data_IF_890112503491
#
_entry.id   IF_890112503491
#
_cell.length_a   1.000
_cell.length_b   1.000
_cell.length_c   1.000
_cell.angle_alpha   90.00
_cell.angle_beta   90.00
_cell.angle_gamma   90.00
#
_symmetry.space_group_name_H-M   'P 1'
#
loop_
_entity.id
_entity.type
_entity.pdbx_description
1 polymer ?
#
# COMPACT_ATOMS: atom_id res chain seq x y z
N UNK A 1 5.02 4.82 -2.80
CA UNK A 1 6.02 4.24 -1.11
C UNK A 1 4.80 4.38 -0.34
N UNK A 2 4.03 3.38 1.10
CA UNK A 2 3.37 3.57 1.95
C UNK A 2 3.88 2.82 3.07
N UNK A 3 2.52 3.03 4.41
CA UNK A 3 2.83 2.64 5.81
C UNK A 3 4.25 3.20 6.10
N UNK A 4 4.70 2.25 7.32
CA UNK A 4 5.85 2.62 8.19
C UNK A 4 6.93 3.38 7.07
N UNK A 5 7.15 2.48 6.18
CA UNK A 5 8.17 2.47 5.22
C UNK A 5 8.31 3.85 4.74
N UNK A 6 7.25 4.66 4.63
CA UNK A 6 7.34 6.49 4.67
C UNK A 6 8.22 7.23 5.79
N UNK A 7 8.50 6.12 6.40
CA UNK A 7 9.15 7.33 7.81
C UNK A 7 10.53 6.91 7.86
N UNK A 8 11.20 5.95 6.59
CA UNK A 8 13.03 5.70 6.11
C UNK A 8 13.58 6.64 5.85
N UNK A 9 13.32 7.90 6.21
CA UNK A 9 14.48 9.31 5.64
C UNK A 9 15.37 8.79 5.30
N UNK A 10 16.29 8.28 5.89
CA UNK A 10 17.86 7.83 5.34
C UNK A 10 18.00 6.92 4.48
N UNK A 11 17.04 5.81 4.75
CA UNK A 11 17.38 4.62 3.10
C UNK A 11 16.37 5.44 2.04
N UNK A 12 15.27 6.21 1.92
CA UNK A 12 14.68 7.21 0.97
C UNK A 12 15.92 7.66 0.25
N UNK A 13 16.25 8.73 1.31
CA UNK A 13 17.63 9.69 0.44
C UNK A 13 18.84 8.62 -0.40
N UNK A 14 19.05 7.71 -0.03
CA UNK A 14 20.42 7.01 0.05
C UNK A 14 20.06 6.13 -1.38
N UNK A 15 18.26 5.56 -1.14
CA UNK A 15 18.13 4.69 -2.33
C UNK A 15 17.68 6.22 -3.72
N UNK A 16 16.87 6.99 -3.23
CA UNK A 16 16.18 8.22 -4.24
C UNK A 16 17.26 8.60 -5.30
N UNK A 17 17.88 9.68 -4.07
CA UNK A 17 18.72 10.60 -4.31
C UNK A 17 20.52 9.76 -4.54
N UNK A 18 21.14 9.28 -3.97
CA UNK A 18 21.73 8.80 -3.95
C UNK A 18 22.40 7.46 -5.18
N UNK A 19 21.45 6.87 -5.05
CA UNK A 19 21.09 5.79 -6.22
C UNK A 19 20.71 5.83 -7.50
N UNK A 20 20.09 7.54 -7.61
CA UNK A 20 19.63 8.21 -8.98
C UNK A 20 21.35 8.71 -9.48
N UNK A 21 22.17 9.10 -8.28
CA UNK A 21 23.81 10.01 -9.00
C UNK A 21 24.59 8.65 -9.40
N UNK A 22 24.24 7.38 -8.54
CA UNK A 22 25.20 6.21 -8.99
C UNK A 22 24.97 5.81 -11.03
N UNK A 23 23.60 5.90 -10.87
CA UNK A 23 22.65 5.84 -11.90
C UNK A 23 23.69 6.74 -13.26
N UNK A 24 23.51 7.85 -12.87
CA UNK A 24 23.69 9.08 -13.68
C UNK A 24 25.33 8.54 -14.07
N UNK A 25 26.11 8.73 -13.35
CA UNK A 25 27.67 8.54 -13.07
C UNK A 25 27.91 7.05 -13.85
N UNK A 26 27.06 6.07 -14.07
CA UNK A 26 26.96 4.73 -14.67
C UNK A 26 26.91 4.92 -15.83
N UNK A 27 25.79 5.62 -16.47
CA UNK A 27 25.53 6.30 -17.73
C UNK A 27 26.22 6.97 -18.39
N UNK A 28 26.93 7.94 -17.69
CA UNK A 28 28.27 9.08 -18.58
C UNK A 28 29.64 8.08 -18.40
N UNK A 29 29.77 7.23 -17.67
CA UNK A 29 31.16 6.14 -17.70
C UNK A 29 31.06 5.18 -19.05
N UNK A 30 29.69 4.32 -19.32
CA UNK A 30 29.41 3.33 -20.03
C UNK A 30 29.46 4.25 -21.40
N UNK A 31 28.34 5.50 -21.39
CA UNK A 31 28.57 6.76 -22.87
C UNK A 31 26.87 5.28 -22.92
N UNK A 32 25.87 5.31 -22.21
CA UNK A 32 24.14 4.78 -22.13
C UNK A 32 23.41 5.97 -22.57
N UNK A 33 23.32 6.56 -23.67
CA UNK A 33 22.63 7.27 -24.53
C UNK A 33 20.98 7.71 -24.25
N UNK A 34 20.32 6.55 -23.56
CA UNK A 34 18.53 6.88 -23.01
C UNK A 34 18.96 6.57 -21.48
N UNK A 35 17.97 7.26 -20.96
CA UNK A 35 17.55 7.29 -19.50
C UNK A 35 16.09 7.11 -18.90
N UNK A 36 15.32 7.28 -18.95
CA UNK A 36 13.98 6.93 -18.57
C UNK A 36 13.84 7.28 -17.21
N UNK A 37 13.42 7.95 -16.84
CA UNK A 37 13.52 8.00 -14.90
C UNK A 37 12.16 8.23 -14.40
N UNK A 38 11.29 6.88 -14.20
CA UNK A 38 9.54 6.55 -12.88
C UNK A 38 9.81 7.24 -12.39
N UNK A 39 9.59 8.68 -12.38
CA UNK A 39 9.60 9.76 -11.15
C UNK A 39 7.91 9.34 -10.25
N UNK A 40 7.30 10.47 -10.25
CA UNK A 40 6.14 10.47 -9.44
C UNK A 40 4.77 12.08 -9.91
N UNK A 41 3.51 12.16 -9.54
CA UNK A 41 2.95 13.06 -9.34
C UNK A 41 3.23 13.87 -7.87
N UNK A 42 3.78 13.25 -7.24
CA UNK A 42 4.45 14.24 -5.58
C UNK A 42 5.06 15.16 -6.03
N UNK A 43 5.91 15.18 -6.68
CA UNK A 43 6.87 16.07 -7.09
C UNK A 43 6.30 17.34 -7.05
N UNK A 44 4.92 17.48 -7.27
CA UNK A 44 4.34 18.56 -7.98
C UNK A 44 3.03 18.90 -7.16
N UNK A 45 2.88 17.39 -5.67
CA UNK A 45 1.79 17.81 -4.95
C UNK A 45 2.00 17.82 -3.71
N UNK A 46 1.49 18.35 -2.84
CA UNK A 46 1.44 18.61 -1.36
C UNK A 46 0.59 18.59 -0.55
N UNK A 47 -0.81 18.13 -0.96
CA UNK A 47 -1.62 18.49 -0.49
C UNK A 47 -3.01 19.47 -0.85
N UNK A 48 -1.64 20.52 -1.86
CA UNK A 48 -3.17 21.67 -2.07
C UNK A 48 -4.01 20.53 -3.54
N UNK A 49 -5.20 21.12 -3.82
CA UNK A 49 -6.21 20.83 -4.87
C UNK A 49 -5.20 21.49 -6.06
N UNK A 50 -5.46 20.15 -7.30
CA UNK A 50 -4.80 19.89 -8.50
C UNK A 50 -5.96 19.46 -9.48
N UNK A 51 -6.67 20.28 -10.29
CA UNK A 51 -7.44 20.06 -11.11
C UNK A 51 -6.81 20.03 -12.57
N UNK A 52 -6.33 18.93 -13.56
CA UNK A 52 -6.27 18.48 -15.19
C UNK A 52 -4.62 19.15 -14.53
N UNK A 53 -3.69 19.13 -13.62
CA UNK A 53 -2.66 19.56 -13.33
C UNK A 53 -2.14 19.23 -14.95
N UNK A 54 -1.14 20.24 -15.37
CA UNK A 54 0.06 19.83 -17.17
C UNK A 54 1.80 19.77 -16.23
N UNK A 55 2.18 19.44 -17.15
CA UNK A 55 4.31 19.78 -16.81
C UNK A 55 4.37 21.25 -16.70
N UNK A 56 4.19 22.38 -16.64
CA UNK A 56 4.39 23.78 -16.36
C UNK A 56 4.01 23.49 -14.42
N UNK A 57 3.26 22.49 -13.72
CA UNK A 57 3.40 23.17 -12.82
C UNK A 57 4.87 22.85 -12.23
N UNK A 58 4.85 24.32 -11.12
CA UNK A 58 6.49 23.93 -10.15
C UNK A 58 6.61 22.66 -9.43
N UNK A 59 7.87 22.22 -9.14
CA UNK A 59 8.24 21.44 -8.19
C UNK A 59 7.49 22.10 -6.58
N UNK A 60 7.22 20.92 -6.12
CA UNK A 60 6.60 21.48 -4.72
C UNK A 60 7.82 22.00 -4.04
N UNK A 61 7.26 23.06 -3.14
CA UNK A 61 8.93 23.17 -2.26
C UNK A 61 9.21 21.98 -1.80
N UNK A 62 10.75 21.58 -1.32
CA UNK A 62 11.28 20.55 -0.53
C UNK A 62 11.41 20.69 0.54
N UNK A 63 11.23 20.74 1.33
CA UNK A 63 11.21 21.72 2.52
C UNK A 63 9.34 22.51 3.39
N UNK A 64 8.30 21.76 2.33
CA UNK A 64 7.13 21.70 2.19
C UNK A 64 6.37 19.96 2.73
N UNK A 65 7.51 19.27 2.03
CA UNK A 65 7.15 17.98 2.01
C UNK A 65 7.07 17.20 2.93
N UNK A 66 5.56 16.29 3.19
CA UNK A 66 5.69 16.03 4.84
C UNK A 66 6.18 14.39 4.57
N UNK A 67 6.44 13.89 3.53
CA UNK A 67 7.29 12.69 2.88
C UNK A 67 8.35 12.35 2.69
N UNK A 68 9.46 11.89 3.50
CA UNK A 68 10.18 11.71 2.32
C UNK A 68 10.60 11.18 0.79
N UNK A 69 9.18 10.56 0.48
CA UNK A 69 9.44 9.88 -0.37
C UNK A 69 9.23 11.23 -1.88
N UNK A 70 8.54 11.77 -1.85
CA UNK A 70 7.94 12.74 -2.85
C UNK A 70 9.63 13.48 -2.11
N UNK A 71 10.10 14.23 -1.26
CA UNK A 71 11.28 15.14 -1.47
C UNK A 71 12.10 14.35 -2.33
N UNK A 72 12.68 13.08 -2.14
CA UNK A 72 13.68 12.59 -2.26
C UNK A 72 13.66 12.17 -4.09
N UNK A 73 12.10 11.86 -4.60
CA UNK A 73 12.22 11.73 -5.83
C UNK A 73 11.89 13.28 -6.76
N UNK A 74 11.54 14.39 -6.27
CA UNK A 74 11.55 15.93 -6.32
C UNK A 74 13.42 16.16 -6.62
N UNK A 75 13.74 15.79 -6.03
CA UNK A 75 15.17 16.22 -5.78
C UNK A 75 16.09 15.29 -6.76
N UNK A 76 15.80 13.81 -7.36
CA UNK A 76 15.93 12.90 -8.37
C UNK A 76 15.78 13.09 -9.82
N UNK A 77 14.28 13.59 -9.47
CA UNK A 77 14.02 14.24 -11.00
C UNK A 77 14.84 15.31 -11.45
N UNK A 78 15.08 16.05 -10.84
CA UNK A 78 16.08 17.63 -11.13
C UNK A 78 17.19 17.39 -11.55
N UNK A 79 17.44 16.03 -10.74
CA UNK A 79 19.81 15.71 -10.99
C UNK A 79 19.20 14.68 -12.04
N UNK A 80 18.00 14.20 -12.60
CA UNK A 80 17.87 13.60 -14.00
C UNK A 80 18.14 14.22 -15.15
N UNK A 81 17.08 15.81 -14.97
CA UNK A 81 16.73 16.25 -15.77
C UNK A 81 18.36 17.58 -16.15
N UNK A 82 18.70 17.78 -15.14
CA UNK A 82 19.70 18.61 -15.57
C UNK A 82 21.29 18.12 -16.04
N UNK A 83 21.28 16.47 -15.97
CA UNK A 83 21.93 15.92 -16.75
C UNK A 83 21.77 15.73 -18.13
N UNK A 84 20.79 16.28 -18.44
CA UNK A 84 20.12 15.70 -20.16
C UNK A 84 21.20 16.96 -20.98
N UNK A 85 21.41 16.17 -22.10
CA UNK A 85 22.65 16.71 -22.81
C UNK A 85 24.04 16.59 -22.28
N UNK A 86 24.15 15.84 -20.89
CA UNK A 86 25.86 15.75 -20.76
C UNK A 86 26.81 14.55 -21.66
N UNK A 87 27.93 15.24 -22.36
CA UNK A 87 28.63 14.59 -22.67
C UNK A 87 29.30 13.44 -21.86
N UNK A 88 29.81 12.13 -22.77
CA UNK A 88 30.48 11.02 -21.99
C UNK A 88 32.05 11.44 -22.07
N UNK A 89 32.13 10.82 -20.77
CA UNK A 89 33.89 10.64 -20.60
C UNK A 89 34.72 10.03 -21.36
N UNK A 90 34.56 9.16 -22.22
CA UNK A 90 35.20 8.79 -22.85
C UNK A 90 34.88 8.84 -24.73
N UNK A 91 33.80 9.26 -25.13
CA UNK A 91 33.27 9.06 -26.45
C UNK A 91 33.15 10.35 -26.72
N UNK A 92 34.05 10.99 -27.60
CA UNK A 92 33.45 12.19 -28.19
C UNK A 92 32.57 12.52 -29.27
N UNK A 93 31.47 13.78 -28.92
CA UNK A 93 30.56 13.89 -29.65
C UNK A 93 29.33 13.13 -29.30
N UNK A 94 28.95 12.24 -28.51
CA UNK A 94 27.62 12.04 -28.01
C UNK A 94 27.62 12.38 -26.43
N UNK A 95 26.24 12.60 -26.10
CA UNK A 95 25.90 12.79 -24.45
C UNK A 95 24.82 11.98 -24.57
N UNK A 96 24.40 12.02 -22.81
CA UNK A 96 23.57 10.62 -22.10
C UNK A 96 21.92 12.20 -22.67
N UNK A 97 20.75 11.65 -22.83
CA UNK A 97 19.60 11.92 -23.01
C UNK A 97 18.38 11.38 -22.00
N UNK A 98 17.95 12.16 -21.50
CA UNK A 98 16.98 12.19 -20.30
C UNK A 98 15.98 12.31 -20.34
N UNK A 99 14.71 11.62 -19.69
CA UNK A 99 13.41 12.05 -19.76
C UNK A 99 12.75 11.57 -18.08
N UNK A 100 11.84 12.05 -17.72
CA UNK A 100 10.83 11.81 -16.62
C UNK A 100 9.41 11.15 -16.81
N UNK A 101 8.97 10.60 -16.33
CA UNK A 101 7.40 9.65 -16.68
C UNK A 101 7.03 9.78 -14.98
N UNK A 102 5.87 10.79 -15.14
CA UNK A 102 5.33 10.96 -13.51
C UNK A 102 4.01 10.21 -13.69
N UNK A 103 3.96 8.88 -13.25
CA UNK A 103 2.74 8.38 -13.13
C UNK A 103 1.69 8.40 -12.14
N UNK A 104 0.55 8.68 -12.34
CA UNK A 104 -0.68 8.71 -11.51
C UNK A 104 -0.61 7.46 -10.40
N UNK A 105 -1.39 7.01 -9.85
CA UNK A 105 -1.20 5.62 -8.82
C UNK A 105 -1.74 4.35 -9.53
N UNK A 106 -0.64 3.92 -9.28
CA UNK A 106 -0.18 2.63 -9.97
C UNK A 106 -1.12 1.39 -9.42
N UNK A 107 -1.99 0.57 -10.42
CA UNK A 107 -2.60 -0.72 -10.17
C UNK A 107 -2.44 -2.04 -11.01
N UNK A 108 -2.55 -3.04 -10.83
CA UNK A 108 -2.62 -4.10 -11.57
C UNK A 108 -1.94 -5.27 -10.94
N UNK A 109 -2.21 -6.53 -11.51
CA UNK A 109 -1.03 -7.97 -11.04
C UNK A 109 0.20 -7.33 -10.72
N UNK A 110 0.69 -8.12 -9.82
CA UNK A 110 1.91 -7.69 -9.24
C UNK A 110 2.43 -6.50 -8.61
N UNK A 111 1.54 -5.57 -8.41
CA UNK A 111 1.38 -4.46 -7.29
C UNK A 111 1.69 -4.83 -6.01
N UNK A 112 2.83 -4.73 -5.26
CA UNK A 112 3.20 -5.31 -4.11
C UNK A 112 3.34 -4.17 -2.86
N UNK A 113 3.17 -3.13 -3.29
CA UNK A 113 2.89 -1.76 -2.48
C UNK A 113 1.46 -1.26 -1.88
N UNK A 114 0.72 -0.48 -2.14
CA UNK A 114 -0.23 -0.08 -2.01
C UNK A 114 -1.39 -0.88 -1.25
N UNK A 115 -2.01 -2.02 -2.67
CA UNK A 115 -2.57 -3.08 -2.26
C UNK A 115 -2.53 -4.15 -1.57
N UNK A 116 -1.60 -4.55 -1.32
CA UNK A 116 -1.22 -5.20 -0.22
C UNK A 116 -1.56 -5.45 1.09
N UNK A 117 -1.23 -3.89 1.56
CA UNK A 117 -1.35 -3.17 2.37
C UNK A 117 -2.77 -2.89 2.93
N UNK A 118 -3.52 -2.39 2.01
CA UNK A 118 -5.16 -1.75 2.12
C UNK A 118 -5.95 -3.19 1.93
N UNK A 119 -5.48 -4.51 1.38
CA UNK A 119 -6.02 -5.46 1.77
C UNK A 119 -5.85 -6.22 3.14
N UNK A 120 -4.73 -5.98 3.36
CA UNK A 120 -3.94 -6.36 4.91
C UNK A 120 -4.97 -5.82 5.95
N UNK A 121 -5.32 -4.35 5.76
CA UNK A 121 -5.89 -3.39 6.91
C UNK A 121 -7.56 -3.81 6.75
N UNK A 122 -7.95 -4.38 5.08
CA UNK A 122 -9.97 -4.62 5.17
C UNK A 122 -10.13 -5.86 5.96
N UNK A 123 -9.09 -7.05 5.55
CA UNK A 123 -8.98 -8.26 6.02
C UNK A 123 -8.71 -8.20 7.50
N UNK A 124 -7.98 -7.21 8.23
CA UNK A 124 -7.73 -7.40 10.04
C UNK A 124 -9.20 -6.45 10.56
N UNK A 125 -10.04 -5.74 9.46
CA UNK A 125 -11.43 -4.71 10.15
C UNK A 125 -10.37 -3.58 10.23
N UNK A 126 -9.17 -2.91 9.90
CA UNK A 126 -8.23 -1.87 10.25
C UNK A 126 -8.54 -0.57 9.07
N UNK A 127 -10.07 -0.50 8.63
CA UNK A 127 -9.96 0.40 7.19
C UNK A 127 -11.46 1.13 7.86
N UNK A 128 -11.65 1.57 9.12
CA UNK A 128 -12.53 2.28 9.56
C UNK A 128 -13.22 3.20 9.22
N UNK A 129 -12.38 4.52 7.81
CA UNK A 129 -13.10 5.48 8.01
C UNK A 129 -12.47 5.74 6.11
N UNK A 130 -13.67 6.58 5.32
CA UNK A 130 -13.55 7.12 4.25
C UNK A 130 -12.89 8.25 4.64
N UNK A 131 -12.07 8.88 3.50
CA UNK A 131 -11.07 9.89 4.04
C UNK A 131 -11.68 11.17 2.92
N UNK A 132 -11.97 12.28 3.70
CA UNK A 132 -12.26 13.25 2.93
C UNK A 132 -13.98 13.19 1.98
N UNK A 133 -14.32 14.23 1.01
CA UNK A 133 -15.55 14.45 0.47
C UNK A 133 -15.78 13.21 -0.76
N UNK A 134 -16.82 12.96 -0.98
CA UNK A 134 -16.88 11.56 -1.76
C UNK A 134 -16.72 12.16 -3.54
N UNK A 135 -16.81 13.38 -3.22
CA UNK A 135 -16.50 14.61 -4.92
C UNK A 135 -14.87 13.64 -4.97
N UNK A 136 -13.91 14.09 -4.33
CA UNK A 136 -12.13 13.80 -4.25
C UNK A 136 -11.81 13.15 -5.02
N UNK A 137 -11.32 13.73 -6.31
CA UNK A 137 -10.94 12.39 -7.23
C UNK A 137 -9.34 12.68 -7.56
N UNK A 138 -9.10 11.34 -7.47
CA UNK A 138 -7.75 11.24 -8.01
C UNK A 138 -7.39 9.89 -9.57
N UNK A 139 -6.44 10.22 -9.90
CA UNK A 139 -5.37 9.81 -11.27
C UNK A 139 -5.19 8.41 -10.84
N UNK A 140 -5.62 7.23 -11.38
CA UNK A 140 -5.07 6.14 -11.12
C UNK A 140 -4.17 5.25 -13.04
N UNK A 141 -3.18 4.20 -13.00
CA UNK A 141 -2.61 3.61 -14.33
C UNK A 141 -2.21 2.45 -14.32
N UNK A 142 -3.06 1.84 -15.10
CA UNK A 142 -3.09 0.29 -15.01
C UNK A 142 -1.08 -0.43 -15.80
N UNK A 143 -0.83 -0.85 -14.96
CA UNK A 143 0.85 -1.69 -15.12
C UNK A 143 1.24 -1.69 -16.22
N UNK A 144 0.18 -1.66 -17.11
CA UNK A 144 0.97 -2.07 -18.71
C UNK A 144 0.75 -1.00 -19.80
N UNK A 145 -0.12 -0.03 -19.05
CA UNK A 145 -0.13 1.45 -19.72
C UNK A 145 1.00 2.03 -19.22
N UNK A 146 1.04 2.09 -17.74
CA UNK A 146 3.00 2.33 -17.62
C UNK A 146 4.03 2.26 -18.17
N UNK A 147 4.06 0.88 -18.64
CA UNK A 147 5.28 0.38 -19.27
C UNK A 147 4.96 0.70 -20.89
N UNK A 148 3.60 0.81 -21.06
CA UNK A 148 3.65 1.31 -22.78
C UNK A 148 4.05 2.95 -22.50
N UNK A 149 3.83 3.67 -21.66
CA UNK A 149 4.35 4.69 -21.38
C UNK A 149 5.82 5.36 -21.28
N UNK A 150 6.75 3.93 -20.62
CA UNK A 150 8.03 4.01 -20.61
C UNK A 150 9.00 3.45 -21.62
N UNK A 151 8.10 2.44 -22.49
CA UNK A 151 8.92 2.46 -23.84
C UNK A 151 8.96 3.55 -24.99
N UNK A 152 7.29 3.99 -25.03
CA UNK A 152 7.24 5.07 -26.31
C UNK A 152 8.09 6.57 -25.35
N UNK A 153 8.21 6.95 -24.17
CA UNK A 153 9.32 7.61 -23.33
C UNK A 153 10.53 7.06 -23.80
N UNK A 154 10.71 6.36 -24.01
CA UNK A 154 12.27 5.64 -24.03
C UNK A 154 13.01 5.40 -25.64
N UNK A 155 11.54 5.69 -26.43
CA UNK A 155 12.08 5.94 -28.07
C UNK A 155 11.68 7.19 -28.42
N UNK A 156 11.29 8.10 -27.51
CA UNK A 156 11.23 9.54 -27.48
C UNK A 156 12.74 10.31 -27.46
N UNK A 157 13.71 9.21 -26.51
CA UNK A 157 15.07 9.90 -26.14
C UNK A 157 16.07 9.12 -27.35
N UNK A 158 15.95 8.70 -28.01
CA UNK A 158 16.47 8.30 -29.44
C UNK A 158 15.28 7.88 -30.69
N UNK A 159 15.23 8.52 -31.59
CA UNK A 159 14.19 8.33 -32.67
C UNK A 159 15.06 7.13 -33.61
N UNK A 160 14.21 5.79 -32.88
CA UNK A 160 15.10 4.54 -33.46
C UNK A 160 14.14 4.19 -34.86
N UNK A 161 13.19 5.18 -35.15
CA UNK A 161 12.92 5.66 -36.54
C UNK A 161 13.48 5.26 -37.60
N UNK A 162 13.94 4.64 -38.72
CA UNK A 162 14.88 5.18 -39.41
C UNK A 162 14.72 6.11 -40.98
N UNK A 163 13.01 6.45 -40.72
CA UNK A 163 12.59 7.33 -41.41
C UNK A 163 11.88 8.66 -41.54
N UNK A 164 12.35 8.80 -40.06
CA UNK A 164 11.85 10.12 -39.48
C UNK A 164 13.42 11.09 -39.22
N UNK A 165 12.87 12.23 -39.27
CA UNK A 165 13.99 13.35 -38.73
C UNK A 165 14.18 13.31 -37.48
N UNK A 166 15.13 12.89 -37.19
CA UNK A 166 15.60 12.55 -35.74
C UNK A 166 15.39 13.76 -34.01
N UNK A 167 14.04 13.62 -33.73
CA UNK A 167 13.54 14.67 -32.72
C UNK A 167 12.99 13.23 -31.69
N UNK A 168 14.74 14.41 -30.65
CA UNK A 168 14.76 14.28 -29.84
C UNK A 168 13.67 14.82 -28.71
N UNK A 169 12.35 13.89 -29.09
CA UNK A 169 11.03 15.14 -28.50
C UNK A 169 11.09 14.67 -26.84
N UNK A 170 11.57 13.78 -26.24
CA UNK A 170 11.61 13.37 -24.86
C UNK A 170 12.56 14.04 -24.43
N UNK A 171 14.11 13.98 -24.90
CA UNK A 171 15.29 15.29 -24.33
C UNK A 171 14.80 16.37 -23.41
N UNK A 172 14.86 16.14 -22.40
CA UNK A 172 14.93 17.10 -21.01
C UNK A 172 13.51 17.04 -20.62
N UNK A 173 12.52 16.33 -21.33
CA UNK A 173 11.37 16.46 -20.55
C UNK A 173 10.74 15.43 -19.79
N UNK A 174 9.35 15.95 -18.92
CA UNK A 174 8.71 15.37 -17.83
C UNK A 174 7.13 15.12 -19.04
N UNK A 175 6.65 13.71 -18.55
CA UNK A 175 5.28 13.72 -18.91
C UNK A 175 4.47 12.84 -17.69
N UNK A 176 3.43 13.32 -17.12
CA UNK A 176 1.86 12.72 -16.68
C UNK A 176 1.78 11.69 -17.54
N UNK A 177 1.06 10.70 -17.01
CA UNK A 177 0.85 9.84 -17.28
C UNK A 177 -0.19 8.56 -16.33
N UNK A 178 -1.40 8.67 -17.03
CA UNK A 178 -2.79 7.72 -16.70
C UNK A 178 -3.66 7.56 -17.20
N UNK A 179 -4.39 6.61 -16.87
CA UNK A 179 -5.96 6.07 -17.40
C UNK A 179 -6.51 6.97 -17.64
N UNK A 180 -6.79 7.90 -17.80
CA UNK A 180 -7.61 9.53 -18.43
C UNK A 180 -9.00 9.01 -17.44
N UNK A 181 -9.18 8.75 -16.08
CA UNK A 181 -10.28 7.97 -15.41
C UNK A 181 -10.25 8.52 -14.02
N UNK A 182 -9.55 10.02 -13.59
CA UNK A 182 -10.06 10.38 -12.53
C UNK A 182 -11.79 10.18 -11.49
N UNK A 183 -11.25 9.46 -10.65
CA UNK A 183 -11.78 8.65 -9.44
C UNK A 183 -11.91 8.65 -8.25
N UNK A 184 -12.82 8.76 -7.44
CA UNK A 184 -12.51 8.30 -5.96
C UNK A 184 -12.40 7.45 -5.56
N UNK A 185 -10.80 7.24 -4.90
CA UNK A 185 -10.27 6.28 -4.72
C UNK A 185 -10.86 4.73 -3.71
N UNK A 186 -11.78 5.39 -3.24
CA UNK A 186 -12.34 4.45 -2.37
C UNK A 186 -13.76 3.74 -3.43
N UNK A 187 -14.14 4.11 -4.25
CA UNK A 187 -14.75 4.05 -5.42
C UNK A 187 -14.03 3.07 -6.75
N UNK A 188 -12.90 3.35 -6.65
CA UNK A 188 -12.06 2.97 -7.22
C UNK A 188 -11.40 1.09 -6.81
N UNK A 189 -11.30 1.30 -5.57
CA UNK A 189 -10.71 0.00 -4.13
C UNK A 189 -12.09 -0.71 -4.17
N UNK A 190 -13.12 0.03 -4.37
CA UNK A 190 -14.91 -0.78 -4.31
C UNK A 190 -14.44 -2.11 -4.65
N UNK A 191 -14.66 -2.31 -5.68
CA UNK A 191 -15.01 -3.66 -6.91
C UNK A 191 -14.14 -4.80 -6.33
N UNK A 192 -12.58 -4.36 -5.96
CA UNK A 192 -11.49 -5.18 -5.53
C UNK A 192 -12.06 -5.60 -4.33
N UNK A 193 -12.15 -4.86 -2.78
CA UNK A 193 -12.49 -5.28 -1.70
C UNK A 193 -13.69 -6.05 -2.01
N UNK A 194 -15.01 -5.56 -2.38
CA UNK A 194 -16.24 -6.62 -2.50
C UNK A 194 -15.67 -7.56 -3.22
N UNK A 195 -14.97 -8.01 -4.10
CA UNK A 195 -14.71 -9.39 -5.03
C UNK A 195 -13.93 -10.24 -3.66
N UNK A 196 -13.05 -9.64 -2.67
CA UNK A 196 -12.29 -10.08 -2.03
C UNK A 196 -13.31 -10.65 -0.45
N UNK A 197 -14.82 -10.69 -0.64
CA UNK A 197 -15.61 -10.47 0.54
C UNK A 197 -14.74 -9.63 1.82
N UNK A 198 -14.50 -8.78 1.47
CA UNK A 198 -14.17 -7.49 2.32
C UNK A 198 -15.30 -6.26 2.24
N UNK A 199 -15.27 -5.66 3.69
CA UNK A 199 -15.94 -4.50 3.80
C UNK A 199 -15.43 -3.40 3.64
N UNK A 200 -16.00 -2.33 2.86
CA UNK A 200 -15.85 -0.90 2.73
C UNK A 200 -15.93 -0.13 3.89
N UNK A 201 -15.34 0.83 4.20
CA UNK A 201 -15.71 1.56 5.49
C UNK A 201 -16.90 2.23 5.51
N UNK A 202 -17.87 2.41 6.90
CA UNK A 202 -19.10 2.87 6.41
C UNK A 202 -18.93 4.59 6.58
N UNK A 203 -18.20 4.95 8.00
CA UNK A 203 -18.12 5.99 8.33
C UNK A 203 -17.11 6.64 7.52
N UNK A 204 -17.11 8.19 7.38
CA UNK A 204 -16.10 8.96 6.55
C UNK A 204 -15.23 9.76 7.77
N UNK A 205 -14.20 10.72 7.82
CA UNK A 205 -13.27 11.11 8.21
C UNK A 205 -13.00 12.25 7.48
N UNK A 206 -13.33 13.58 7.93
CA UNK A 206 -12.69 14.69 7.20
C UNK A 206 -11.58 15.00 7.30
N UNK A 207 -10.84 15.57 6.27
CA UNK A 207 -9.52 15.77 6.11
C UNK A 207 -8.28 16.03 6.87
N UNK A 208 -8.97 17.49 7.79
CA UNK A 208 -8.28 17.48 9.35
C UNK A 208 -7.87 16.94 10.16
N UNK A 209 -9.00 15.95 10.76
CA UNK A 209 -9.00 14.93 11.63
C UNK A 209 -8.79 13.57 11.06
N UNK A 210 -8.56 13.33 10.05
CA UNK A 210 -7.58 12.42 9.87
C UNK A 210 -5.81 12.99 9.18
N UNK A 211 -5.70 14.32 9.32
CA UNK A 211 -4.48 14.93 9.35
C UNK A 211 -3.60 14.66 10.35
N UNK A 212 -4.69 14.91 11.78
CA UNK A 212 -4.24 14.61 13.01
C UNK A 212 -4.06 13.24 13.43
N UNK A 213 -4.88 12.41 13.34
CA UNK A 213 -4.41 10.77 13.25
C UNK A 213 -3.53 10.76 12.58
N UNK A 214 -3.17 10.91 11.47
CA UNK A 214 -2.06 10.70 11.02
C UNK A 214 -0.52 11.30 11.07
N UNK A 215 -0.80 12.09 12.13
CA UNK A 215 0.40 13.11 12.86
C UNK A 215 0.45 12.14 14.08
N UNK A 216 -0.36 11.39 15.16
CA UNK A 216 -0.26 10.96 16.33
C UNK A 216 0.59 9.29 15.58
N UNK A 217 0.01 8.69 14.67
CA UNK A 217 0.80 7.80 13.70
C UNK A 217 1.69 7.64 13.62
N UNK A 218 2.15 9.23 12.40
CA UNK A 218 3.82 9.91 12.50
C UNK A 218 4.18 9.69 14.21
N UNK A 219 4.10 10.42 15.25
CA UNK A 219 5.00 10.73 16.05
C UNK A 219 5.31 9.18 16.77
N UNK A 220 4.04 8.31 17.05
CA UNK A 220 4.00 6.56 17.46
C UNK A 220 5.58 6.30 16.76
N UNK A 221 5.25 6.28 15.43
CA UNK A 221 6.43 5.57 14.47
C UNK A 221 7.85 5.93 14.63
N UNK A 222 7.51 7.42 14.83
CA UNK A 222 9.26 8.29 15.04
C UNK A 222 10.06 7.64 16.16
N UNK A 223 9.25 7.57 17.18
CA UNK A 223 9.50 7.07 18.46
C UNK A 223 9.58 5.50 18.16
N UNK A 224 8.80 4.39 17.23
CA UNK A 224 9.68 3.32 17.20
C UNK A 224 10.54 3.12 15.94
N UNK A 225 11.47 3.92 15.49
CA UNK A 225 12.49 4.10 14.32
C UNK A 225 13.23 3.34 14.39
N UNK A 226 13.76 2.92 15.18
CA UNK A 226 14.27 1.79 15.56
C UNK A 226 14.32 0.07 15.26
N UNK A 227 12.80 -0.03 15.07
CA UNK A 227 12.39 -1.13 15.18
C UNK A 227 11.40 -1.15 13.56
N UNK A 228 11.49 -0.28 13.03
CA UNK A 228 10.37 -0.12 11.53
C UNK A 228 10.65 -0.95 10.69
N UNK A 229 11.89 -2.00 11.00
CA UNK A 229 12.34 -2.96 9.86
C UNK A 229 11.78 -4.62 10.20
N UNK A 230 11.29 -4.71 11.56
CA UNK A 230 10.89 -5.73 12.03
C UNK A 230 9.11 -6.18 11.76
N UNK A 231 8.86 -7.35 11.41
CA UNK A 231 7.67 -8.00 10.80
C UNK A 231 6.78 -7.95 11.98
N UNK A 232 6.89 -7.97 13.04
CA UNK A 232 5.60 -8.28 14.43
C UNK A 232 5.87 -6.28 14.74
N UNK A 233 5.59 -5.18 14.07
CA UNK A 233 5.45 -4.48 14.43
C UNK A 233 4.09 -3.49 13.47
N UNK A 234 3.46 -3.44 13.67
CA UNK A 234 2.18 -3.62 12.28
C UNK A 234 2.12 -2.34 11.33
N UNK A 235 1.92 -1.98 10.29
CA UNK A 235 1.49 -0.96 9.72
C UNK A 235 0.80 0.32 10.61
N UNK A 236 0.90 1.62 10.53
CA UNK A 236 0.32 2.90 10.98
C UNK A 236 -1.08 2.41 10.11
N UNK A 237 -2.28 2.87 10.35
CA UNK A 237 -3.43 2.57 9.84
C UNK A 237 -3.72 4.00 8.95
N UNK A 238 -3.30 5.37 9.14
CA UNK A 238 -2.58 6.49 7.94
C UNK A 238 -1.26 7.04 8.55
N UNK A 239 -0.55 7.81 7.16
CA UNK A 239 0.04 8.86 7.42
C UNK A 239 -0.28 10.05 6.86
N UNK A 240 0.25 11.35 7.00
CA UNK A 240 -0.11 12.13 6.74
C UNK A 240 -0.03 12.75 4.93
N UNK A 241 0.79 12.14 4.72
CA UNK A 241 0.91 12.21 2.95
C UNK A 241 -0.33 10.97 2.38
N UNK A 242 -0.59 10.10 3.28
CA UNK A 242 -1.49 9.40 2.48
C UNK A 242 -2.90 9.74 2.72
N UNK A 243 -2.97 10.53 3.92
CA UNK A 243 -4.38 11.78 3.73
C UNK A 243 -4.56 12.28 2.63
N UNK A 244 -3.56 13.09 2.26
CA UNK A 244 -3.86 13.74 1.15
C UNK A 244 -3.71 13.25 0.25
N UNK A 245 -3.38 11.84 -0.19
CA UNK A 245 -3.36 11.27 -1.83
C UNK A 245 -4.55 10.64 -1.27
N UNK A 246 -5.69 10.20 -0.48
CA UNK A 246 -7.08 9.76 -0.66
C UNK A 246 -7.94 10.68 -0.59
N UNK A 247 -7.62 12.12 0.28
CA UNK A 247 -8.73 13.65 0.78
C UNK A 247 -8.74 14.57 0.09
N UNK A 248 -7.46 14.78 -0.95
CA UNK A 248 -7.65 16.23 -1.72
C UNK A 248 -7.41 15.93 -2.90
N UNK A 249 -8.11 16.32 -3.88
CA UNK A 249 -8.76 16.10 -5.22
C UNK A 249 -7.00 16.64 -5.80
N UNK A 250 -6.64 15.75 -6.84
CA UNK A 250 -5.25 15.72 -7.65
C UNK A 250 -5.63 14.74 -8.94
N UNK A 251 -5.69 15.24 -9.93
CA UNK A 251 -5.91 14.30 -11.19
C UNK A 251 -4.74 15.31 -12.47
N UNK A 252 -4.17 14.92 -13.21
CA UNK A 252 -3.32 15.13 -14.35
C UNK A 252 -3.88 15.06 -15.66
N UNK A 253 -3.09 16.02 -16.54
CA UNK A 253 -3.49 16.00 -18.22
C UNK A 253 -1.93 14.89 -18.28
N UNK A 254 -2.41 13.89 -19.27
CA UNK A 254 -1.46 13.18 -19.83
C UNK A 254 -1.14 14.07 -21.79
N UNK A 255 -1.94 14.92 -21.48
CA UNK A 255 -2.00 15.57 -22.89
C UNK A 255 -0.79 15.63 -23.70
N UNK A 256 -0.13 15.85 -22.72
CA UNK A 256 1.94 15.98 -23.53
C UNK A 256 2.29 14.62 -23.79
N UNK A 257 2.02 13.70 -23.24
CA UNK A 257 2.22 12.30 -23.32
C UNK A 257 1.63 11.97 -24.68
N UNK A 258 0.60 12.39 -24.84
CA UNK A 258 -0.07 11.61 -25.83
C UNK A 258 0.11 12.80 -27.29
N UNK A 259 0.14 13.83 -27.29
CA UNK A 259 1.15 14.44 -28.13
C UNK A 259 2.25 14.30 -28.87
N UNK A 260 3.17 13.94 -27.78
CA UNK A 260 4.66 13.92 -28.00
C UNK A 260 4.97 12.65 -28.28
N UNK A 261 4.53 12.10 -27.20
CA UNK A 261 4.95 10.10 -27.30
C UNK A 261 4.30 9.04 -27.87
N UNK A 262 2.79 9.69 -28.08
CA UNK A 262 1.77 8.86 -29.04
C UNK A 262 1.23 8.17 -27.79
N UNK A 263 1.44 8.56 -26.82
CA UNK A 263 1.06 7.64 -25.63
C UNK A 263 -1.26 7.65 -25.31
N UNK A 264 -1.37 6.39 -25.74
CA UNK A 264 -2.89 6.14 -25.64
C UNK A 264 -2.98 4.82 -24.57
N UNK A 265 -3.66 4.99 -23.19
CA UNK A 265 -4.20 3.60 -22.91
C UNK A 265 -4.57 2.40 -23.48
N UNK A 266 -3.92 1.19 -23.38
CA UNK A 266 -4.65 0.54 -24.55
C UNK A 266 -5.44 -0.68 -22.98
N UNK A 267 -5.11 -0.62 -22.24
CA UNK A 267 -5.90 -1.52 -21.17
C UNK A 267 -7.03 -0.47 -20.38
N UNK A 268 -8.18 -0.86 -20.73
CA UNK A 268 -9.25 0.58 -20.07
C UNK A 268 -9.37 -0.14 -18.42
N UNK A 269 -9.36 1.22 -17.63
CA UNK A 269 -9.86 0.84 -16.12
C UNK A 269 -10.43 -0.23 -15.45
N UNK A 270 -11.28 -0.71 -16.49
CA UNK A 270 -12.15 -2.06 -15.82
C UNK A 270 -11.60 -3.30 -16.57
N UNK A 271 -10.77 -3.42 -17.39
CA UNK A 271 -9.81 -4.52 -17.60
C UNK A 271 -9.06 -4.80 -16.57
N UNK A 272 -8.59 -3.87 -16.44
CA UNK A 272 -6.95 -3.35 -15.60
C UNK A 272 -7.74 -4.35 -14.35
N UNK A 273 -8.60 -3.56 -13.65
CA UNK A 273 -9.53 -4.04 -12.47
C UNK A 273 -10.08 -5.08 -12.61
N UNK A 274 -10.47 -5.99 -13.42
CA UNK A 274 -10.76 -7.17 -13.55
C UNK A 274 -9.73 -8.33 -13.27
N UNK A 275 -8.52 -7.34 -14.25
CA UNK A 275 -7.15 -8.37 -13.91
C UNK A 275 -6.77 -8.59 -12.63
N UNK A 276 -6.91 -7.29 -11.84
CA UNK A 276 -5.72 -6.98 -10.70
C UNK A 276 -7.18 -7.68 -9.36
N UNK A 277 -8.49 -7.80 -10.05
CA UNK A 277 -9.14 -9.14 -9.33
C UNK A 277 -8.98 -10.59 -9.21
N UNK A 278 -8.26 -10.62 -10.20
CA UNK A 278 -8.31 -12.36 -10.53
C UNK A 278 -6.89 -12.44 -10.06
N UNK A 279 -6.40 -11.55 -9.94
CA UNK A 279 -4.70 -11.73 -9.41
C UNK A 279 -4.91 -12.21 -7.87
N UNK A 280 -5.74 -10.48 -7.35
CA UNK A 280 -5.70 -10.68 -5.84
C UNK A 280 -7.17 -11.93 -5.25
N UNK A 281 -8.04 -12.69 -5.61
CA UNK A 281 -8.87 -13.83 -5.54
C UNK A 281 -7.80 -15.29 -5.50
N UNK A 282 -6.82 -14.90 -6.86
CA UNK A 282 -5.93 -16.16 -6.68
C UNK A 282 -4.74 -16.21 -5.18
N UNK A 283 -4.66 -14.90 -4.87
CA UNK A 283 -3.87 -14.33 -3.74
C UNK A 283 -4.39 -15.13 -2.34
N UNK A 284 -5.23 -14.63 -2.18
CA UNK A 284 -6.71 -15.04 -1.21
C UNK A 284 -6.67 -16.20 -0.89
N UNK A 285 -6.48 -17.09 -2.03
CA UNK A 285 -7.26 -18.68 -2.05
C UNK A 285 -5.31 -19.30 -1.43
N UNK A 286 -4.70 -18.79 -1.75
CA UNK A 286 -3.19 -19.45 -0.88
C UNK A 286 -3.00 -18.88 0.06
N UNK A 287 -3.61 -17.99 1.28
CA UNK A 287 -3.35 -17.42 1.86
C UNK A 287 -4.18 -18.15 3.17
N UNK A 288 -3.92 -17.88 4.40
CA UNK A 288 -4.63 -18.68 5.66
C UNK A 288 -5.91 -17.35 5.90
N UNK A 289 -6.99 -17.21 5.84
CA UNK A 289 -8.35 -16.33 5.70
C UNK A 289 -8.81 -16.61 7.40
N UNK A 290 -8.94 -15.59 7.61
CA UNK A 290 -9.10 -15.16 9.69
C UNK A 290 -10.27 -14.21 9.60
N UNK A 291 -10.36 -14.14 11.33
CA UNK A 291 -11.45 -12.82 11.51
C UNK A 291 -10.74 -11.68 11.75
N UNK A 292 -11.37 -10.69 11.89
CA UNK A 292 -10.95 -9.14 12.34
C UNK A 292 -9.85 -9.46 13.45
N UNK A 293 -8.90 -7.96 13.23
CA UNK A 293 -8.25 -7.79 14.85
C UNK A 293 -9.09 -7.52 16.13
N UNK A 294 -10.66 -7.56 16.37
CA UNK A 294 -11.49 -7.04 16.96
C UNK A 294 -11.74 -8.39 17.61
N UNK A 295 -12.01 -9.60 16.71
CA UNK A 295 -12.22 -11.03 17.34
C UNK A 295 -11.15 -11.73 18.33
N UNK A 296 -9.67 -11.02 17.19
CA UNK A 296 -8.09 -11.50 18.02
C UNK A 296 -8.31 -11.38 19.42
N UNK A 297 -8.40 -9.83 19.72
CA UNK A 297 -8.61 -9.02 20.79
C UNK A 297 -9.48 -9.45 22.15
N UNK A 298 -10.89 -9.65 21.47
CA UNK A 298 -11.90 -10.58 22.00
C UNK A 298 -11.56 -11.77 22.69
N UNK A 299 -11.51 -12.97 22.12
CA UNK A 299 -10.78 -13.91 22.20
C UNK A 299 -9.34 -14.48 22.85
N UNK A 300 -8.34 -13.58 22.88
CA UNK A 300 -7.47 -13.85 23.49
C UNK A 300 -7.64 -13.03 24.55
N UNK A 301 -8.08 -12.16 24.85
CA UNK A 301 -8.29 -10.81 26.31
C UNK A 301 -9.16 -11.67 26.95
N UNK A 302 -10.29 -12.41 26.69
CA UNK A 302 -11.31 -12.92 27.31
C UNK A 302 -10.85 -14.47 27.51
N UNK A 303 -9.76 -15.42 27.24
CA UNK A 303 -9.11 -16.86 27.35
C UNK A 303 -8.46 -15.96 28.92
N UNK A 304 -7.62 -15.60 28.35
CA UNK A 304 -6.45 -15.03 29.75
C UNK A 304 -7.26 -13.85 30.35
N UNK A 305 -8.08 -13.51 30.81
CA UNK A 305 -8.96 -12.97 31.72
C UNK A 305 -9.63 -14.25 32.37
N UNK A 306 -10.15 -14.64 31.56
CA UNK A 306 -10.33 -16.22 32.64
C UNK A 306 -9.67 -17.05 33.34
N UNK A 307 -8.81 -17.79 32.58
CA UNK A 307 -7.57 -17.58 32.93
C UNK A 307 -6.69 -17.55 34.48
N UNK A 308 -6.59 -15.76 34.41
CA UNK A 308 -6.19 -14.84 35.11
C UNK A 308 -6.86 -14.85 37.02
N UNK A 309 -8.34 -14.97 36.44
CA UNK A 309 -9.60 -15.43 37.40
C UNK A 309 -9.46 -16.31 37.89
N UNK A 310 -9.72 -17.46 37.22
CA UNK A 310 -9.70 -19.21 37.72
C UNK A 310 -8.59 -19.48 38.54
N UNK A 311 -7.18 -19.12 38.21
CA UNK A 311 -5.62 -19.70 38.85
C UNK A 311 -4.82 -19.15 39.30
N UNK A 312 -4.53 -17.74 38.78
CA UNK A 312 -3.74 -17.12 39.74
C UNK A 312 -3.84 -16.53 40.74
N UNK A 313 -2.55 -16.51 41.81
CA UNK A 313 -2.58 -15.45 43.00
C UNK A 313 -2.89 -14.11 43.10
N UNK A 314 -3.46 -13.32 44.12
CA UNK A 314 -3.77 -12.12 44.28
C UNK A 314 -2.86 -10.98 43.70
N UNK A 315 -2.67 -11.48 42.80
CA UNK A 315 -1.20 -10.43 42.31
C UNK A 315 -1.72 -9.00 41.37
N UNK A 316 -1.11 -7.81 41.26
CA UNK A 316 -1.61 -6.79 40.27
C UNK A 316 -2.77 -6.78 39.77
N UNK A 317 -3.31 -6.97 38.31
CA UNK A 317 -4.69 -6.42 38.00
C UNK A 317 -5.79 -7.66 38.22
N UNK A 318 -5.26 -9.61 39.02
CA UNK A 318 -5.72 -10.46 39.07
C UNK A 318 -6.67 -9.92 40.27
N UNK A 319 -6.52 -9.42 41.00
CA UNK A 319 -7.95 -9.15 41.83
C UNK A 319 -9.06 -8.64 41.60
N UNK A 320 -9.42 -7.57 40.71
CA UNK A 320 -9.89 -6.47 39.89
C UNK A 320 -10.23 -7.75 38.70
N UNK A 321 -9.52 -8.71 37.96
CA UNK A 321 -10.42 -9.50 37.18
C UNK A 321 -11.43 -10.36 37.56
N UNK A 322 -10.85 -11.47 38.61
CA UNK A 322 -11.47 -12.13 39.28
C UNK A 322 -13.13 -11.14 40.17
N UNK A 323 -12.92 -10.22 40.49
CA UNK A 323 -14.03 -9.56 41.09
C UNK A 323 -14.70 -9.42 39.43
N UNK A 324 -14.29 -8.38 38.51
CA UNK A 324 -15.24 -8.38 37.27
C UNK A 324 -15.86 -10.11 37.13
N UNK A 325 -14.99 -10.45 37.02
CA UNK A 325 -15.63 -12.62 36.68
C UNK A 325 -16.40 -12.59 38.00
N UNK A 326 -16.72 -12.84 38.91
CA UNK A 326 -17.49 -13.35 39.84
C UNK A 326 -18.62 -12.84 39.98
N UNK A 327 -18.55 -11.44 39.73
CA UNK A 327 -19.71 -10.14 39.33
C UNK A 327 -20.62 -10.83 38.30
N UNK A 328 -20.57 -11.64 37.33
CA UNK A 328 -20.94 -12.51 36.10
C UNK A 328 -21.26 -13.50 36.72
N UNK A 329 -20.26 -14.71 37.09
CA UNK A 329 -20.26 -16.08 37.26
C UNK A 329 -20.52 -16.35 38.14
N UNK A 330 -21.03 -15.45 39.38
CA UNK A 330 -20.90 -15.64 40.41
C UNK A 330 -20.67 -16.69 41.08
N UNK A 331 -19.69 -17.53 40.86
CA UNK A 331 -18.78 -18.49 42.17
C UNK A 331 -17.25 -18.60 41.35
N UNK A 332 -16.56 -19.14 42.16
CA UNK A 332 -14.83 -19.54 41.56
C UNK A 332 -15.74 -20.54 40.86
N UNK A 333 -15.95 -21.84 41.19
CA UNK A 333 -16.20 -22.92 40.74
C UNK A 333 -16.47 -22.35 39.56
N UNK A 334 -17.94 -21.72 38.80
CA UNK A 334 -18.03 -21.71 37.73
C UNK A 334 -17.43 -20.70 36.92
N UNK A 335 -16.21 -19.62 37.36
CA UNK A 335 -15.00 -19.60 36.63
C UNK A 335 -14.42 -20.27 35.79
N UNK A 336 -14.34 -21.48 36.83
CA UNK A 336 -13.07 -22.21 36.48
C UNK A 336 -14.18 -23.37 35.37
N UNK A 337 -14.85 -23.50 36.00
CA UNK A 337 -15.53 -24.80 35.00
C UNK A 337 -16.15 -24.05 33.68
N UNK A 338 -16.48 -22.53 33.08
CA UNK A 338 -16.24 -21.85 31.96
C UNK A 338 -15.09 -21.74 31.34
N UNK A 339 -13.89 -21.68 32.04
CA UNK A 339 -12.77 -21.44 31.51
C UNK A 339 -11.85 -23.23 30.90
N UNK A 340 -12.32 -23.93 31.32
CA UNK A 340 -12.45 -25.65 30.83
C UNK A 340 -12.88 -25.81 30.00
N UNK A 341 -14.20 -25.27 30.30
CA UNK A 341 -15.04 -25.70 28.99
C UNK A 341 -14.98 -24.97 27.68
N UNK A 342 -14.64 -23.61 27.97
CA UNK A 342 -14.35 -23.04 26.55
C UNK A 342 -12.53 -23.43 26.01
N UNK A 343 -11.96 -23.97 26.78
CA UNK A 343 -10.44 -24.59 26.34
C UNK A 343 -11.00 -25.64 25.57
N UNK A 344 -11.25 -26.87 26.53
CA UNK A 344 -12.05 -27.73 25.23
C UNK A 344 -12.51 -27.69 24.23
N UNK A 345 -13.90 -26.57 24.05
CA UNK A 345 -14.04 -26.39 22.89
C UNK A 345 -13.31 -25.66 21.88
N UNK A 346 -12.04 -24.70 22.02
CA UNK A 346 -11.19 -24.75 21.59
C UNK A 346 -10.22 -25.50 21.03
N UNK A 347 -9.88 -26.58 21.69
CA UNK A 347 -8.91 -27.50 21.36
C UNK A 347 -9.93 -28.61 20.59
N UNK A 348 -10.69 -28.88 20.71
CA UNK A 348 -11.55 -29.33 19.84
C UNK A 348 -11.73 -29.03 18.47
N UNK A 349 -12.11 -27.95 18.40
CA UNK A 349 -12.16 -27.20 17.26
C UNK A 349 -11.27 -27.06 16.02
N UNK A 350 -10.39 -26.77 16.63
CA UNK A 350 -8.64 -27.04 16.18
C UNK A 350 -8.30 -28.08 15.45
N UNK A 351 -8.39 -29.23 16.63
CA UNK A 351 -8.41 -30.52 16.35
C UNK A 351 -9.34 -30.58 14.51
N UNK A 352 -10.45 -30.62 15.10
CA UNK A 352 -11.25 -30.54 13.75
C UNK A 352 -10.62 -29.72 12.65
N UNK A 353 -10.11 -28.39 13.09
CA UNK A 353 -9.76 -27.61 11.69
C UNK A 353 -8.62 -27.97 10.93
N UNK A 354 -7.73 -28.72 12.09
CA UNK A 354 -6.82 -29.43 11.33
C UNK A 354 -6.77 -30.47 10.41
N UNK A 355 -8.21 -31.27 10.69
CA UNK A 355 -8.25 -32.41 9.88
C UNK A 355 -9.09 -31.53 8.93
N UNK A 356 -9.73 -31.23 8.76
CA UNK A 356 -10.48 -30.58 7.54
C UNK A 356 -9.98 -29.83 6.76
N UNK A 357 -8.60 -29.04 7.25
CA UNK A 357 -7.95 -27.82 6.85
C UNK A 357 -6.42 -29.06 5.79
N UNK A 358 -6.35 -30.13 6.26
CA UNK A 358 -5.34 -31.38 5.19
C UNK A 358 -6.35 -31.66 3.92
N UNK A 359 -7.61 -31.25 3.84
CA UNK A 359 -8.44 -31.51 2.58
C UNK A 359 -8.64 -30.57 1.75
N UNK A 360 -8.73 -29.41 2.15
CA UNK A 360 -9.38 -27.90 1.73
C UNK A 360 -8.36 -27.38 1.57
N UNK A 361 -7.21 -27.32 2.18
CA UNK A 361 -5.85 -26.28 2.51
C UNK A 361 -5.13 -26.54 3.02
N UNK A 362 -4.09 -27.90 2.91
CA UNK A 362 -3.37 -28.63 3.06
C UNK A 362 -1.87 -27.80 3.46
N UNK A 363 -1.87 -26.53 2.91
CA UNK A 363 -0.76 -25.91 3.13
C UNK A 363 -0.66 -25.13 4.37
N UNK A 364 -1.85 -24.83 4.73
CA UNK A 364 -2.29 -23.79 5.73
C UNK A 364 -2.74 -24.78 7.04
N UNK A 365 -2.80 -26.05 6.71
CA UNK A 365 -3.49 -26.83 7.81
C UNK A 365 -2.92 -26.70 9.48
N UNK A 366 -1.50 -26.41 9.67
CA UNK A 366 -0.60 -26.29 10.99
C UNK A 366 -1.46 -24.46 11.30
N UNK A 367 -1.24 -23.44 10.55
CA UNK A 367 -2.07 -22.40 10.89
C UNK A 367 -3.60 -22.61 11.06
N UNK A 368 -4.52 -23.03 10.31
CA UNK A 368 -5.88 -23.68 10.71
C UNK A 368 -6.16 -23.54 12.18
N UNK A 369 -4.85 -24.87 12.18
CA UNK A 369 -4.45 -25.42 14.22
C UNK A 369 -4.41 -24.46 15.01
N UNK A 370 -3.62 -23.80 14.70
CA UNK A 370 -2.89 -22.60 15.53
C UNK A 370 -4.06 -21.27 16.09
N UNK A 371 -4.74 -21.20 14.52
CA UNK A 371 -5.51 -20.04 14.88
C UNK A 371 -6.67 -20.35 15.10
N UNK A 372 -7.08 -21.30 14.63
CA UNK A 372 -8.68 -22.28 15.72
C UNK A 372 -8.52 -22.13 16.64
N UNK A 373 -7.41 -23.02 17.54
CA UNK A 373 -6.99 -23.28 19.10
C UNK A 373 -7.39 -21.39 19.77
N UNK A 374 -6.79 -20.36 18.96
CA UNK A 374 -6.61 -19.64 19.43
C UNK A 374 -8.03 -18.80 19.65
N UNK A 375 -8.71 -18.58 18.38
CA UNK A 375 -10.05 -17.94 18.02
C UNK A 375 -11.27 -19.16 18.36
N UNK A 376 -11.41 -20.36 18.07
CA UNK A 376 -12.44 -21.01 18.46
C UNK A 376 -12.90 -21.13 17.06
N UNK A 377 -14.43 -20.87 17.22
CA UNK A 377 -15.37 -21.08 16.25
C UNK A 377 -15.49 -19.72 15.11
N UNK A 378 -14.98 -18.47 15.54
CA UNK A 378 -14.73 -17.47 15.02
C UNK A 378 -13.45 -17.36 13.84
N UNK A 379 -12.55 -18.79 13.93
CA UNK A 379 -11.44 -19.03 13.09
C UNK A 379 -12.25 -20.31 11.98
N UNK A 380 -13.31 -21.17 12.98
CA UNK A 380 -13.10 -22.24 12.02
C UNK A 380 -14.91 -22.03 10.93
N UNK A 381 -15.17 -21.52 11.10
CA UNK A 381 -16.27 -20.50 10.45
C UNK A 381 -15.74 -19.84 8.88
N UNK A 382 -14.78 -20.11 9.23
CA UNK A 382 -13.77 -19.47 8.09
C UNK A 382 -12.79 -20.60 6.40
N UNK A 383 -12.86 -21.54 7.70
CA UNK A 383 -12.21 -22.41 6.52
C UNK A 383 -13.63 -23.51 6.76
N UNK A 384 -14.64 -23.75 7.28
CA UNK A 384 -16.11 -24.42 6.76
C UNK A 384 -16.34 -23.82 6.04
N UNK A 385 -16.33 -21.97 5.75
CA UNK A 385 -16.48 -21.10 4.27
C UNK A 385 -16.17 -21.80 3.30
N UNK A 386 -14.78 -22.26 3.49
CA UNK A 386 -13.58 -22.19 2.22
C UNK A 386 -13.97 -23.84 1.81
N UNK A 387 -14.46 -24.85 2.76
CA UNK A 387 -14.78 -26.44 2.21
C UNK A 387 -15.96 -26.26 1.61
N UNK A 388 -17.13 -25.12 1.61
CA UNK A 388 -18.38 -25.18 0.41
C UNK A 388 -17.83 -24.97 -0.63
N UNK A 389 -16.97 -24.13 -0.98
CA UNK A 389 -16.99 -23.99 -2.18
C UNK A 389 -15.35 -25.21 -2.89
#
# INVERSE_FOLDING_TARGET
>A
MSGKEMLQFSRVDQVNINGTCRILDACLEFGIQRLVYVSTYNVVFGGKEIVKGNETLPYFPIDDHVDPYGRSKSLAEQLVLKSNGRPFKKKNGKCLYTCAVRPAAIYGPGEERHFPRIVSLAKLGLLPFKIGDSSVKGDWIYIDNLVLALILASMGLLDDIPEKERRLIAAGQTYFVSDGFPVNSFEFLRPLLQSLDYDLPKASLAVPQALLLGKIFWAIYTILYPWLNRRWLPQPLILPAEVYKVGVTHYFSFLKAKQELGYVPMVTPQEGMASTISYWQEKKRKTLDGPTIYTWLFSVIGMTSLFCAAYLPEIGPVPFIRALSLFFFRSMWMVRMVFLVSTALHVGEALYAWYLSKRVDPDNSKAWFWQTFALGIFSLRFLLKRARK
#
